data_IF_627427012214
#
_entry.id   IF_627427012214
#
_cell.length_a   1.000
_cell.length_b   1.000
_cell.length_c   1.000
_cell.angle_alpha   90.00
_cell.angle_beta   90.00
_cell.angle_gamma   90.00
#
_symmetry.space_group_name_H-M   'P 1'
#
loop_
_entity.id
_entity.type
_entity.pdbx_description
1 polymer ?
#
# COMPACT_ATOMS: atom_id res chain seq x y z
N UNK A 1 49.13 30.50 17.50
CA UNK A 1 48.34 29.21 17.37
C UNK A 1 48.43 29.12 16.09
N UNK A 2 49.06 28.14 15.64
CA UNK A 2 49.02 27.85 14.16
C UNK A 2 48.12 27.64 13.58
N UNK A 3 48.43 28.24 12.19
CA UNK A 3 47.66 28.72 10.82
C UNK A 3 47.44 27.62 9.94
N UNK A 4 48.30 26.92 9.89
CA UNK A 4 48.00 25.90 9.13
C UNK A 4 47.45 24.34 9.09
N UNK A 5 47.94 23.74 10.29
CA UNK A 5 46.96 22.41 10.81
C UNK A 5 45.30 22.87 10.88
N UNK A 6 45.55 24.26 11.07
CA UNK A 6 43.75 24.58 11.29
C UNK A 6 43.01 24.44 9.71
N UNK A 7 43.89 25.51 8.90
CA UNK A 7 43.29 25.70 7.70
C UNK A 7 42.40 23.93 7.02
N UNK A 8 43.55 22.99 7.04
CA UNK A 8 43.32 21.69 6.10
C UNK A 8 42.49 21.16 7.09
N UNK A 9 42.18 21.37 8.29
CA UNK A 9 41.51 20.23 9.08
C UNK A 9 39.62 21.05 9.41
N UNK A 10 39.60 22.42 10.01
CA UNK A 10 38.94 23.42 9.93
C UNK A 10 38.07 23.54 8.21
N UNK A 11 39.30 23.49 7.23
CA UNK A 11 38.43 23.00 5.70
C UNK A 11 37.44 21.95 5.76
N UNK A 12 38.23 20.78 6.03
CA UNK A 12 37.07 19.30 6.09
C UNK A 12 35.91 19.20 7.05
N UNK A 13 36.41 19.88 8.30
CA UNK A 13 35.10 19.84 9.17
C UNK A 13 33.63 21.03 8.47
N UNK A 14 34.11 22.48 7.78
CA UNK A 14 34.01 22.73 7.33
C UNK A 14 32.61 22.17 6.24
N UNK A 15 33.51 21.62 4.79
CA UNK A 15 33.00 20.44 4.08
C UNK A 15 31.78 19.23 4.71
N UNK A 16 32.64 19.00 6.02
CA UNK A 16 31.57 17.77 6.26
C UNK A 16 30.13 18.75 6.53
N UNK A 17 30.33 19.35 7.46
CA UNK A 17 29.03 20.20 7.83
C UNK A 17 28.25 20.68 6.86
N UNK A 18 28.68 21.32 5.89
CA UNK A 18 27.90 21.71 4.42
C UNK A 18 27.14 20.79 3.77
N UNK A 19 28.25 19.25 3.89
CA UNK A 19 27.78 17.87 3.20
C UNK A 19 26.52 17.41 4.15
N UNK A 20 26.60 17.66 5.45
CA UNK A 20 25.68 17.07 6.42
C UNK A 20 24.51 17.81 6.47
N UNK A 21 24.20 19.06 6.65
CA UNK A 21 23.38 19.97 6.13
C UNK A 21 22.35 19.65 4.74
N UNK A 22 23.15 20.00 3.96
CA UNK A 22 22.33 19.86 2.65
C UNK A 22 21.83 18.14 2.48
N UNK A 23 22.80 17.00 3.21
CA UNK A 23 22.14 15.73 2.78
C UNK A 23 20.88 15.82 3.53
N UNK A 24 20.83 16.24 4.92
CA UNK A 24 19.44 16.24 5.92
C UNK A 24 18.72 17.08 5.57
N UNK A 25 18.94 18.09 4.90
CA UNK A 25 17.94 19.23 4.13
C UNK A 25 17.29 18.33 3.32
N UNK A 26 17.85 17.55 1.91
CA UNK A 26 17.49 16.87 1.07
C UNK A 26 16.79 15.86 1.44
N UNK A 27 17.28 15.22 2.27
CA UNK A 27 16.29 13.55 3.45
C UNK A 27 14.97 14.16 3.51
N UNK A 28 14.77 15.59 4.47
CA UNK A 28 14.05 15.67 4.58
C UNK A 28 12.48 16.21 3.61
N UNK A 29 13.39 16.94 2.93
CA UNK A 29 12.49 17.45 1.42
C UNK A 29 11.86 16.17 0.87
N UNK A 30 12.82 15.08 0.63
CA UNK A 30 12.26 13.72 -0.16
C UNK A 30 11.48 12.81 0.70
N UNK A 31 11.51 13.35 2.37
CA UNK A 31 10.56 12.67 3.19
C UNK A 31 9.39 13.25 3.30
N UNK A 32 9.50 14.98 3.81
CA UNK A 32 7.74 15.39 3.66
C UNK A 32 7.42 15.33 2.45
N UNK A 33 7.48 15.21 1.33
CA UNK A 33 6.70 15.16 -0.31
C UNK A 33 6.64 13.79 -0.07
N UNK A 34 6.97 12.78 -0.04
CA UNK A 34 6.68 11.56 0.01
C UNK A 34 5.28 11.06 0.17
N UNK A 35 4.68 10.23 -0.89
CA UNK A 35 3.64 9.90 -0.76
C UNK A 35 3.07 8.53 -0.74
N UNK A 36 1.99 8.13 -0.10
CA UNK A 36 2.25 6.56 -0.14
C UNK A 36 1.40 5.93 -1.63
N UNK A 37 1.99 5.08 -1.99
CA UNK A 37 1.48 4.10 -3.29
C UNK A 37 -0.01 4.16 -3.26
N UNK A 38 -0.06 4.59 -4.70
CA UNK A 38 -1.55 4.51 -5.24
C UNK A 38 -1.68 2.74 -5.35
N UNK A 39 -3.07 2.14 -5.28
CA UNK A 39 -3.69 1.12 -5.10
C UNK A 39 -4.85 1.40 -5.68
N UNK A 40 -5.29 -0.06 -6.23
CA UNK A 40 -6.17 0.26 -6.64
C UNK A 40 -7.73 -0.08 -5.57
N UNK A 41 -8.66 0.26 -5.48
CA UNK A 41 -9.75 0.60 -4.60
C UNK A 41 -10.44 -0.78 -4.89
N UNK A 42 -10.45 -0.96 -3.55
CA UNK A 42 -10.82 -2.81 -3.20
C UNK A 42 -12.68 -2.84 -3.00
N UNK A 43 -12.97 -1.67 -2.19
CA UNK A 43 -14.57 -1.16 -2.14
C UNK A 43 -15.01 -1.03 -3.61
N UNK A 44 -14.48 -0.29 -4.16
CA UNK A 44 -15.42 -0.08 -5.61
C UNK A 44 -15.66 -1.10 -6.33
N UNK A 45 -14.45 -2.25 -6.29
CA UNK A 45 -14.67 -3.35 -7.05
C UNK A 45 -15.47 -4.69 -6.32
N UNK A 46 -15.79 -4.45 -5.06
CA UNK A 46 -16.69 -5.20 -4.25
C UNK A 46 -17.84 -4.64 -4.54
N UNK A 47 -17.84 -3.24 -4.52
CA UNK A 47 -19.58 -2.84 -5.07
C UNK A 47 -20.06 -3.04 -6.33
N UNK A 48 -19.11 -3.05 -7.27
CA UNK A 48 -19.33 -3.58 -8.88
C UNK A 48 -19.48 -4.90 -9.16
N UNK A 49 -18.95 -5.81 -7.95
CA UNK A 49 -19.09 -7.15 -8.45
C UNK A 49 -20.39 -7.60 -7.65
N UNK A 50 -20.93 -6.61 -6.90
CA UNK A 50 -22.38 -6.85 -6.08
C UNK A 50 -23.03 -6.32 -6.90
N UNK A 51 -23.43 -5.30 -7.78
CA UNK A 51 -24.32 -5.18 -8.86
C UNK A 51 -24.47 -5.74 -10.05
N UNK A 52 -23.20 -6.61 -10.13
CA UNK A 52 -23.44 -7.60 -11.26
C UNK A 52 -23.71 -8.87 -11.05
N UNK A 53 -23.44 -9.17 -9.72
CA UNK A 53 -24.27 -10.77 -9.36
C UNK A 53 -26.24 -9.80 -8.90
N UNK A 54 -26.33 -9.01 -8.57
CA UNK A 54 -27.42 -8.43 -8.76
C UNK A 54 -28.25 -8.52 -9.74
N UNK A 55 -27.55 -7.75 -10.74
CA UNK A 55 -28.32 -7.83 -12.35
C UNK A 55 -28.32 -9.25 -13.09
N UNK A 56 -27.32 -10.46 -12.52
CA UNK A 56 -27.48 -12.26 -12.74
C UNK A 56 -28.43 -12.67 -12.51
N UNK A 57 -28.66 -12.07 -11.02
CA UNK A 57 -29.88 -12.54 -10.12
C UNK A 57 -31.27 -11.91 -10.91
N UNK A 58 -31.53 -10.82 -11.37
CA UNK A 58 -32.91 -10.31 -11.95
C UNK A 58 -32.51 -11.38 -13.63
N UNK A 59 -31.66 -11.31 -14.37
CA UNK A 59 -31.64 -12.26 -15.56
C UNK A 59 -32.23 -13.77 -15.45
N UNK A 60 -32.12 -14.27 -14.12
CA UNK A 60 -33.55 -15.63 -13.90
C UNK A 60 -34.90 -14.72 -13.66
N UNK A 61 -35.28 -13.81 -13.22
CA UNK A 61 -35.97 -12.92 -13.02
C UNK A 61 -37.32 -13.17 -14.91
N UNK A 62 -36.13 -12.83 -15.50
CA UNK A 62 -36.92 -12.90 -16.73
C UNK A 62 -37.18 -13.94 -17.37
N UNK A 63 -36.51 -14.97 -17.14
CA UNK A 63 -36.91 -16.33 -17.48
C UNK A 63 -37.88 -16.99 -17.07
N UNK A 64 -38.16 -16.83 -15.63
CA UNK A 64 -39.38 -17.06 -15.08
C UNK A 64 -40.96 -16.20 -15.58
N UNK A 65 -40.67 -14.85 -16.15
CA UNK A 65 -41.43 -14.26 -16.89
C UNK A 65 -41.88 -14.66 -18.04
N UNK A 66 -40.82 -14.85 -18.51
CA UNK A 66 -41.34 -15.55 -19.45
C UNK A 66 -41.81 -16.96 -19.84
N UNK A 67 -41.64 -17.70 -18.70
CA UNK A 67 -42.21 -19.05 -18.86
C UNK A 67 -43.56 -19.13 -18.64
N UNK A 68 -43.77 -17.92 -17.58
CA UNK A 68 -45.37 -17.71 -17.16
C UNK A 68 -46.30 -17.58 -18.17
N UNK A 69 -45.65 -16.68 -18.98
CA UNK A 69 -46.10 -16.47 -20.09
C UNK A 69 -46.90 -18.04 -20.66
N UNK A 70 -45.57 -18.38 -21.11
CA UNK A 70 -46.31 -19.84 -22.02
C UNK A 70 -46.84 -20.38 -21.23
N UNK A 71 -46.90 -20.90 -19.80
CA UNK A 71 -47.51 -21.70 -19.19
C UNK A 71 -49.05 -21.09 -19.32
N UNK A 72 -49.51 -19.46 -19.16
CA UNK A 72 -50.79 -18.87 -19.44
C UNK A 72 -51.42 -19.02 -20.78
N UNK A 73 -50.44 -18.80 -21.90
CA UNK A 73 -50.86 -19.27 -22.96
C UNK A 73 -51.22 -20.57 -23.13
N UNK A 74 -50.51 -21.67 -22.93
CA UNK A 74 -51.36 -22.96 -22.56
C UNK A 74 -52.48 -23.09 -21.89
N UNK A 75 -52.42 -22.55 -20.48
CA UNK A 75 -53.44 -23.07 -19.68
C UNK A 75 -54.87 -22.07 -20.02
N UNK A 76 -54.97 -20.93 -21.01
CA UNK A 76 -55.83 -20.36 -21.68
C UNK A 76 -56.33 -21.36 -22.84
N UNK A 77 -55.57 -21.93 -23.72
CA UNK A 77 -56.05 -22.96 -24.32
C UNK A 77 -56.61 -23.55 -23.96
N UNK A 78 -56.05 -24.67 -22.74
CA UNK A 78 -56.90 -25.80 -21.77
C UNK A 78 -58.06 -25.55 -21.25
N UNK A 79 -58.14 -23.96 -21.27
CA UNK A 79 -59.59 -23.67 -20.38
C UNK A 79 -60.84 -23.66 -20.77
N UNK A 80 -60.77 -24.25 -21.66
CA UNK A 80 -62.01 -24.47 -22.41
C UNK A 80 -62.53 -25.77 -21.91
N UNK A 81 -61.47 -26.92 -21.07
CA UNK A 81 -61.98 -27.79 -20.16
C UNK A 81 -62.73 -27.50 -18.74
N UNK A 82 -62.53 -26.07 -18.43
CA UNK A 82 -62.25 -25.87 -17.59
C UNK A 82 -64.03 -24.75 -17.03
N UNK A 83 -64.13 -24.43 -17.82
CA UNK A 83 -65.38 -23.89 -18.13
C UNK A 83 -67.14 -24.99 -17.46
N UNK A 84 -67.49 -24.35 -16.87
CA UNK A 84 -68.55 -25.05 -16.35
C UNK A 84 -70.04 -24.49 -17.24
N UNK A 85 -70.75 -25.92 -17.59
CA UNK A 85 -71.99 -25.04 -17.98
C UNK A 85 -73.06 -24.44 -17.27
N UNK A 86 -73.57 -24.19 -17.36
CA UNK A 86 -74.49 -23.06 -16.26
C UNK A 86 -75.30 -24.01 -15.78
N UNK A 87 -75.31 -23.53 -14.27
CA UNK A 87 -76.56 -23.89 -13.34
C UNK A 87 -77.77 -24.67 -13.78
N UNK A 88 -78.03 -25.27 -13.64
CA UNK A 88 -79.53 -25.67 -13.75
C UNK A 88 -80.17 -25.16 -12.92
N UNK A 89 -81.51 -24.12 -13.54
CA UNK A 89 -82.14 -23.33 -12.49
C UNK A 89 -83.00 -24.56 -11.37
N UNK A 90 -83.17 -23.55 -9.76
CA UNK A 90 -83.47 -23.97 -8.45
C UNK A 90 -84.61 -24.70 -9.33
N UNK A 91 -85.10 -25.90 -8.44
CA UNK A 91 -86.15 -26.98 -8.65
C UNK A 91 -86.99 -26.64 -7.04
N UNK A 92 -88.24 -25.81 -6.95
CA UNK A 92 -89.05 -25.20 -6.03
C UNK A 92 -89.41 -26.49 -4.80
N UNK A 93 -88.57 -26.67 -3.96
CA UNK A 93 -89.28 -27.54 -2.72
C UNK A 93 -90.42 -27.37 -2.37
N UNK A 94 -91.40 -28.26 -2.27
CA UNK A 94 -92.66 -28.00 -1.77
C UNK A 94 -92.62 -29.17 -0.79
N UNK A 95 -93.30 -29.03 0.44
CA UNK A 95 -93.53 -29.76 1.78
C UNK A 95 -94.18 -29.14 2.75
N UNK A 96 -95.02 -29.92 3.51
CA UNK A 96 -96.42 -30.45 3.61
C UNK A 96 -97.48 -29.54 4.07
N UNK A 97 -98.83 -30.15 4.07
CA UNK A 97 -100.31 -29.68 4.68
C UNK A 97 -100.25 -30.29 5.92
N UNK A 98 -101.24 -29.27 6.51
CA UNK A 98 -102.67 -30.33 7.55
C UNK A 98 -104.28 -29.72 7.52
N UNK A 99 -104.67 -30.04 6.72
CA UNK A 99 -106.29 -30.15 7.49
C UNK A 99 -107.53 -29.12 7.29
N UNK A 100 -108.14 -29.71 6.11
CA UNK A 100 -109.38 -28.77 5.81
C UNK A 100 -110.45 -28.35 6.85
N UNK A 101 -111.32 -27.54 6.46
CA UNK A 101 -112.11 -28.01 5.81
C UNK A 101 -113.36 -26.82 4.66
N UNK A 102 -113.98 -27.55 3.30
CA UNK A 102 -114.93 -27.16 2.50
C UNK A 102 -114.96 -26.28 1.89
N UNK A 103 -114.70 -26.12 0.06
CA UNK A 103 -115.25 -25.99 -1.04
C UNK A 103 -114.52 -25.68 -2.29
N UNK A 104 -115.83 -26.37 -3.22
CA UNK A 104 -115.80 -26.37 -4.73
C UNK A 104 -114.71 -26.93 -5.35
N UNK A 105 -114.75 -27.58 -6.20
CA UNK A 105 -114.18 -28.02 -7.27
C UNK A 105 -113.84 -27.39 -8.38
N UNK A 106 -113.53 -27.35 -9.67
CA UNK A 106 -112.08 -28.63 -10.58
C UNK A 106 -111.17 -27.69 -11.70
N UNK A 107 -110.84 -28.07 -12.81
CA UNK A 107 -110.68 -29.32 -13.03
C UNK A 107 -108.84 -29.67 -14.03
N UNK A 108 -108.18 -30.39 -14.08
CA UNK A 108 -107.70 -30.91 -15.76
C UNK A 108 -106.01 -31.47 -15.16
N UNK A 109 -106.11 -32.32 -15.77
CA UNK A 109 -104.51 -32.95 -16.79
C UNK A 109 -103.31 -32.44 -16.71
N UNK A 110 -102.09 -32.74 -16.44
CA UNK A 110 -101.92 -33.85 -17.69
C UNK A 110 -100.49 -34.55 -17.32
N UNK A 111 -100.17 -36.03 -17.76
CA UNK A 111 -99.47 -36.42 -17.69
C UNK A 111 -97.93 -36.08 -18.58
N UNK A 112 -96.85 -35.61 -17.71
CA UNK A 112 -95.41 -35.24 -18.72
C UNK A 112 -94.82 -36.58 -18.17
N UNK A 113 -93.93 -37.31 -19.34
CA UNK A 113 -92.82 -38.28 -19.77
C UNK A 113 -92.01 -37.94 -18.62
N UNK A 114 -90.86 -38.59 -18.10
CA UNK A 114 -89.55 -38.64 -17.74
C UNK A 114 -88.55 -38.37 -19.03
N UNK A 115 -88.18 -37.29 -19.05
CA UNK A 115 -86.79 -37.09 -20.03
C UNK A 115 -85.70 -37.85 -19.63
N UNK A 116 -85.00 -38.69 -20.29
CA UNK A 116 -83.52 -39.64 -19.95
C UNK A 116 -82.27 -38.82 -19.63
N UNK A 117 -81.87 -39.21 -18.95
CA UNK A 117 -81.14 -38.80 -18.13
C UNK A 117 -79.82 -38.26 -19.31
N UNK A 118 -79.21 -36.90 -19.31
CA UNK A 118 -78.09 -36.54 -19.87
C UNK A 118 -76.68 -37.57 -19.47
N UNK A 119 -75.67 -37.38 -20.60
CA UNK A 119 -74.51 -38.70 -20.02
C UNK A 119 -73.93 -37.23 -19.23
N UNK A 120 -73.35 -37.95 -18.19
CA UNK A 120 -72.37 -37.37 -17.13
C UNK A 120 -70.93 -37.37 -18.16
N UNK A 121 -69.97 -35.96 -18.44
CA UNK A 121 -69.02 -36.05 -19.00
C UNK A 121 -67.68 -36.68 -18.00
N UNK A 122 -66.73 -36.98 -18.35
CA UNK A 122 -65.82 -37.53 -17.67
C UNK A 122 -65.23 -36.50 -16.45
N UNK A 123 -65.25 -36.78 -15.41
CA UNK A 123 -64.55 -36.28 -14.15
C UNK A 123 -63.32 -35.73 -14.34
N UNK A 124 -62.95 -34.14 -15.14
CA UNK A 124 -61.82 -33.69 -15.48
C UNK A 124 -61.31 -33.18 -14.61
N UNK A 125 -61.76 -33.55 -13.12
CA UNK A 125 -61.56 -32.64 -11.80
C UNK A 125 -60.53 -33.48 -11.26
N UNK A 126 -59.84 -34.35 -11.56
CA UNK A 126 -58.80 -34.76 -11.49
C UNK A 126 -57.52 -34.44 -11.98
N UNK A 127 -57.47 -33.59 -13.31
CA UNK A 127 -56.86 -33.21 -14.16
C UNK A 127 -56.21 -31.61 -14.18
N UNK A 128 -57.24 -31.03 -13.75
CA UNK A 128 -57.46 -29.73 -13.47
C UNK A 128 -56.34 -29.07 -12.66
N UNK A 129 -55.74 -29.79 -11.44
CA UNK A 129 -54.55 -29.22 -10.94
C UNK A 129 -53.02 -29.04 -11.34
N UNK A 130 -52.97 -30.73 -11.85
CA UNK A 130 -52.08 -31.00 -12.81
C UNK A 130 -51.69 -29.79 -14.23
N UNK A 131 -52.47 -29.36 -14.52
CA UNK A 131 -52.94 -28.25 -15.72
C UNK A 131 -52.43 -26.79 -14.53
N UNK A 132 -52.98 -26.55 -13.67
CA UNK A 132 -52.44 -25.31 -12.99
C UNK A 132 -51.39 -25.24 -12.57
N UNK A 133 -50.94 -26.02 -11.71
CA UNK A 133 -49.70 -26.01 -10.76
C UNK A 133 -48.54 -25.55 -11.76
N UNK A 134 -48.10 -25.48 -12.76
CA UNK A 134 -46.88 -25.04 -13.33
C UNK A 134 -46.90 -23.44 -13.20
N UNK A 135 -48.35 -22.98 -13.35
CA UNK A 135 -48.84 -21.27 -13.42
C UNK A 135 -48.46 -21.31 -11.85
N UNK A 136 -49.04 -21.78 -11.39
CA UNK A 136 -49.33 -21.44 -9.77
C UNK A 136 -47.11 -21.26 -9.76
N UNK A 137 -46.59 -22.26 -9.60
CA UNK A 137 -45.03 -22.42 -9.16
C UNK A 137 -44.42 -21.36 -10.16
N UNK A 138 -44.60 -21.14 -10.90
CA UNK A 138 -43.71 -19.91 -11.88
C UNK A 138 -44.28 -18.72 -11.26
N UNK A 139 -45.87 -18.37 -10.89
CA UNK A 139 -45.88 -17.26 -10.47
C UNK A 139 -45.71 -17.46 -8.89
N UNK A 140 -46.25 -18.08 -8.45
CA UNK A 140 -44.81 -17.70 -6.82
C UNK A 140 -43.43 -17.48 -6.85
N UNK A 141 -42.42 -18.06 -7.64
CA UNK A 141 -41.04 -17.53 -8.10
C UNK A 141 -41.10 -16.32 -8.67
N UNK A 142 -41.74 -15.95 -8.89
CA UNK A 142 -41.84 -14.76 -9.76
C UNK A 142 -42.22 -13.83 -9.21
N UNK A 143 -43.43 -13.81 -8.05
CA UNK A 143 -43.61 -12.53 -6.93
C UNK A 143 -41.91 -12.71 -5.88
N UNK A 144 -41.69 -13.80 -5.55
CA UNK A 144 -40.44 -13.24 -5.25
C UNK A 144 -38.99 -12.86 -5.51
N UNK A 145 -39.28 -12.51 -6.76
CA UNK A 145 -38.78 -11.10 -7.47
C UNK A 145 -39.14 -9.56 -7.60
N UNK A 146 -40.11 -9.66 -7.18
CA UNK A 146 -41.22 -8.39 -7.52
C UNK A 146 -40.37 -7.48 -7.01
N UNK A 147 -39.71 -7.46 -5.58
CA UNK A 147 -39.01 -6.09 -5.04
C UNK A 147 -37.84 -6.45 -5.32
N UNK A 148 -37.21 -6.85 -5.90
CA UNK A 148 -35.59 -6.64 -6.51
C UNK A 148 -35.78 -5.83 -8.25
N UNK A 149 -36.90 -6.54 -8.76
CA UNK A 149 -37.36 -5.80 -9.90
C UNK A 149 -37.78 -4.16 -9.73
N UNK A 150 -38.76 -4.04 -8.64
CA UNK A 150 -39.35 -2.53 -7.98
C UNK A 150 -38.01 -1.55 -7.87
N UNK A 151 -36.72 -2.14 -7.19
CA UNK A 151 -35.71 -1.48 -6.78
C UNK A 151 -35.31 -0.71 -7.84
N UNK A 152 -35.09 -1.30 -8.75
CA UNK A 152 -34.53 -1.06 -10.31
C UNK A 152 -35.25 -0.45 -11.09
N UNK A 153 -36.68 -0.46 -11.76
CA UNK A 153 -37.40 0.00 -12.46
C UNK A 153 -38.88 -0.37 -11.55
N UNK A 154 -39.88 0.76 -11.04
CA UNK A 154 -40.74 0.80 -10.76
C UNK A 154 -41.93 0.33 -11.11
N UNK A 155 -43.04 -0.25 -10.77
CA UNK A 155 -43.96 -1.01 -11.92
C UNK A 155 -45.01 0.32 -11.97
N UNK A 156 -45.26 0.22 -13.30
CA UNK A 156 -45.97 1.77 -14.02
C UNK A 156 -47.14 1.08 -14.67
N UNK A 157 -48.55 1.23 -14.72
CA UNK A 157 -49.65 1.35 -15.74
C UNK A 157 -49.89 -0.50 -15.69
N UNK A 158 -50.41 -0.51 -16.52
CA UNK A 158 -50.39 -2.59 -17.04
C UNK A 158 -49.62 -2.88 -16.01
N UNK A 159 -48.52 -3.08 -16.09
CA UNK A 159 -47.14 -3.83 -15.36
C UNK A 159 -48.07 -4.10 -13.60
N UNK A 160 -48.42 -3.14 -12.78
CA UNK A 160 -49.31 -2.94 -11.68
C UNK A 160 -49.90 -4.16 -11.99
N UNK A 161 -50.90 -4.33 -12.30
CA UNK A 161 -52.36 -5.24 -12.63
C UNK A 161 -51.45 -6.40 -12.62
N UNK A 162 -50.70 -6.63 -13.75
CA UNK A 162 -49.75 -7.97 -13.86
C UNK A 162 -49.31 -8.38 -12.95
N UNK A 163 -48.83 -7.75 -12.03
CA UNK A 163 -47.67 -7.84 -10.15
C UNK A 163 -49.23 -8.16 -9.69
N UNK A 164 -50.02 -7.63 -9.43
CA UNK A 164 -51.31 -7.88 -8.86
C UNK A 164 -52.02 -9.38 -8.57
N UNK A 165 -52.05 -9.43 -10.21
CA UNK A 165 -52.52 -11.01 -10.49
C UNK A 165 -51.36 -12.03 -10.40
N UNK A 166 -50.65 -11.98 -10.07
CA UNK A 166 -49.97 -12.82 -10.02
C UNK A 166 -49.53 -12.81 -8.27
N UNK A 167 -49.55 -12.07 -7.41
CA UNK A 167 -49.73 -11.83 -6.37
C UNK A 167 -50.88 -12.62 -5.82
N UNK A 168 -51.70 -12.55 -6.62
CA UNK A 168 -53.30 -12.74 -6.20
C UNK A 168 -53.03 -14.54 -6.22
N UNK A 169 -52.49 -15.20 -7.41
CA UNK A 169 -52.16 -16.37 -7.70
C UNK A 169 -51.10 -16.84 -6.35
N UNK A 170 -49.98 -16.73 -6.32
CA UNK A 170 -49.23 -16.38 -5.29
C UNK A 170 -49.61 -17.09 -3.86
N UNK A 171 -50.68 -16.30 -3.19
CA UNK A 171 -51.20 -15.90 -2.12
C UNK A 171 -52.05 -17.54 -2.22
N UNK A 172 -52.46 -18.28 -2.96
CA UNK A 172 -53.53 -19.12 -2.74
C UNK A 172 -53.13 -20.53 -2.35
N UNK A 173 -53.45 -21.46 -2.01
CA UNK A 173 -53.24 -22.03 -0.90
C UNK A 173 -52.79 -23.59 -1.73
N UNK A 174 -51.98 -23.92 -2.22
CA UNK A 174 -51.95 -24.99 -3.07
C UNK A 174 -52.76 -26.22 -2.17
N UNK A 175 -53.07 -27.10 -2.99
CA UNK A 175 -54.28 -28.18 -2.42
C UNK A 175 -53.13 -29.74 -2.55
N UNK A 176 -53.45 -30.01 -0.81
CA UNK A 176 -52.56 -31.67 -1.01
C UNK A 176 -52.82 -32.47 -1.73
N UNK A 177 -52.29 -32.99 -1.99
CA UNK A 177 -52.51 -34.54 -2.41
C UNK A 177 -53.40 -35.07 -2.62
N UNK A 178 -54.03 -35.36 -0.77
CA UNK A 178 -54.99 -36.13 -0.22
C UNK A 178 -56.66 -34.79 -0.24
N UNK A 179 -56.10 -33.88 -0.79
CA UNK A 179 -57.07 -33.31 -1.16
C UNK A 179 -58.38 -33.77 -2.17
N UNK A 180 -59.61 -33.44 -1.89
CA UNK A 180 -60.44 -34.33 -2.85
C UNK A 180 -60.68 -33.50 -4.21
N UNK A 181 -60.99 -34.19 -5.39
CA UNK A 181 -60.77 -33.64 -6.36
C UNK A 181 -61.53 -32.34 -6.96
N UNK A 182 -62.42 -31.85 -6.03
CA UNK A 182 -63.76 -30.63 -5.99
C UNK A 182 -62.54 -29.27 -5.56
N UNK A 183 -61.63 -29.74 -4.53
CA UNK A 183 -60.43 -29.02 -3.86
C UNK A 183 -59.47 -28.41 -5.28
N UNK A 184 -59.33 -29.45 -5.86
CA UNK A 184 -57.91 -29.36 -6.71
C UNK A 184 -58.64 -28.57 -8.06
N UNK A 185 -59.99 -28.67 -8.34
CA UNK A 185 -60.56 -28.38 -9.46
C UNK A 185 -61.06 -26.74 -8.50
N UNK A 186 -61.43 -26.39 -8.08
CA UNK A 186 -61.82 -25.16 -7.41
C UNK A 186 -60.58 -24.08 -7.02
N UNK A 187 -59.53 -24.85 -6.81
CA UNK A 187 -57.86 -23.99 -6.33
C UNK A 187 -57.77 -23.70 -8.18
N UNK A 188 -57.63 -24.86 -9.36
CA UNK A 188 -57.49 -24.36 -10.12
C UNK A 188 -57.96 -23.23 -11.27
N UNK A 189 -59.59 -23.43 -10.89
CA UNK A 189 -59.93 -22.66 -11.33
C UNK A 189 -59.97 -20.52 -10.72
N UNK A 190 -59.69 -20.98 -9.43
CA UNK A 190 -58.84 -19.33 -8.40
C UNK A 190 -57.50 -19.04 -9.88
N UNK A 191 -56.36 -19.95 -9.59
CA UNK A 191 -55.28 -19.35 -10.62
C UNK A 191 -55.65 -19.03 -11.72
N UNK A 192 -56.94 -19.56 -12.61
CA UNK A 192 -57.25 -19.08 -14.00
C UNK A 192 -57.90 -18.27 -14.08
N UNK A 193 -58.81 -17.64 -12.83
CA UNK A 193 -59.66 -16.67 -13.04
C UNK A 193 -58.74 -15.22 -12.49
N UNK A 194 -57.42 -15.42 -11.74
CA UNK A 194 -56.53 -14.25 -11.42
C UNK A 194 -55.77 -14.22 -12.06
N UNK A 195 -55.43 -14.96 -13.83
CA UNK A 195 -54.32 -14.87 -14.12
C UNK A 195 -54.84 -14.94 -15.83
N UNK A 196 -56.52 -15.46 -16.09
CA UNK A 196 -56.41 -14.91 -17.57
C UNK A 196 -56.44 -13.59 -17.81
N UNK A 197 -56.94 -12.72 -17.80
CA UNK A 197 -57.05 -11.39 -18.01
C UNK A 197 -55.34 -10.74 -17.34
N UNK A 198 -54.68 -11.10 -17.07
CA UNK A 198 -53.73 -10.44 -16.60
C UNK A 198 -52.62 -9.61 -17.68
N UNK A 199 -52.12 -8.74 -17.65
CA UNK A 199 -51.23 -8.41 -18.47
C UNK A 199 -49.89 -8.76 -18.39
N UNK A 200 -49.68 -10.13 -18.19
CA UNK A 200 -48.36 -10.63 -17.97
C UNK A 200 -47.13 -9.97 -19.08
N UNK A 201 -47.28 -9.77 -20.48
CA UNK A 201 -46.45 -8.73 -21.04
C UNK A 201 -45.75 -7.42 -20.65
N UNK A 202 -46.84 -7.01 -20.20
CA UNK A 202 -46.46 -5.64 -19.06
C UNK A 202 -45.45 -6.24 -17.88
N UNK A 203 -45.48 -7.19 -17.56
CA UNK A 203 -44.63 -7.75 -16.25
C UNK A 203 -43.00 -8.21 -17.03
N UNK A 204 -43.13 -9.10 -18.29
CA UNK A 204 -42.35 -9.13 -18.74
C UNK A 204 -41.56 -7.77 -19.58
N UNK A 205 -42.19 -7.14 -19.58
CA UNK A 205 -41.47 -5.63 -20.67
C UNK A 205 -40.55 -5.29 -19.24
N UNK A 206 -41.67 -4.97 -18.21
CA UNK A 206 -40.90 -4.33 -17.06
C UNK A 206 -39.54 -5.39 -16.90
N UNK A 207 -39.92 -5.93 -16.41
CA UNK A 207 -38.39 -7.50 -15.87
C UNK A 207 -37.57 -7.02 -16.76
N UNK A 208 -37.43 -7.07 -18.14
CA UNK A 208 -36.57 -7.15 -19.16
C UNK A 208 -35.76 -5.31 -19.42
N UNK A 209 -36.84 -4.67 -19.07
CA UNK A 209 -35.95 -3.15 -18.84
C UNK A 209 -35.32 -3.31 -17.48
N UNK A 210 -36.07 -3.85 -16.24
CA UNK A 210 -35.21 -4.08 -14.81
C UNK A 210 -33.57 -4.41 -14.99
N UNK A 211 -33.52 -5.85 -15.66
CA UNK A 211 -32.40 -6.12 -16.39
C UNK A 211 -31.29 -5.22 -16.90
N UNK A 212 -31.68 -4.77 -18.26
CA UNK A 212 -31.47 -3.72 -18.92
C UNK A 212 -30.48 -2.72 -18.28
N UNK A 213 -31.08 -2.32 -17.51
CA UNK A 213 -30.80 -1.28 -16.48
C UNK A 213 -29.97 -1.55 -15.45
N UNK A 214 -30.04 -2.96 -14.62
CA UNK A 214 -29.17 -3.48 -13.71
C UNK A 214 -27.90 -3.84 -14.73
N UNK A 215 -28.03 -4.60 -15.91
CA UNK A 215 -26.97 -4.98 -16.82
C UNK A 215 -26.00 -3.38 -17.29
N UNK A 216 -26.74 -2.36 -17.08
CA UNK A 216 -26.24 -1.27 -17.36
C UNK A 216 -25.46 -0.41 -16.47
N UNK A 217 -25.99 -0.35 -15.09
CA UNK A 217 -25.32 -0.10 -13.80
C UNK A 217 -24.11 -0.86 -13.16
N UNK A 218 -24.04 -1.77 -13.85
CA UNK A 218 -23.15 -2.95 -13.67
C UNK A 218 -21.85 -2.66 -14.21
N UNK A 219 -21.85 -2.76 -15.62
CA UNK A 219 -20.83 -2.42 -16.84
C UNK A 219 -20.56 -1.37 -16.30
N UNK A 220 -21.30 -0.02 -15.51
CA UNK A 220 -21.01 2.00 -15.40
C UNK A 220 -19.93 1.28 -14.41
N UNK A 221 -20.23 0.60 -13.21
CA UNK A 221 -19.34 0.11 -11.68
C UNK A 221 -17.97 -0.24 -12.29
N UNK A 222 -18.34 -1.67 -13.10
CA UNK A 222 -17.08 -2.19 -13.39
C UNK A 222 -15.43 -1.47 -14.53
N UNK A 223 -16.06 -0.54 -14.62
CA UNK A 223 -15.59 0.47 -15.44
C UNK A 223 -14.95 1.87 -14.82
N UNK A 224 -15.64 2.07 -14.01
CA UNK A 224 -15.62 2.89 -12.69
C UNK A 224 -14.66 2.24 -11.58
N UNK A 225 -14.51 1.14 -11.42
CA UNK A 225 -13.88 0.67 -10.27
C UNK A 225 -12.50 0.04 -11.13
N UNK A 226 -12.81 -0.24 -12.22
CA UNK A 226 -11.55 -0.39 -13.19
C UNK A 226 -10.32 0.64 -13.14
N UNK A 227 -10.86 1.83 -12.96
CA UNK A 227 -9.79 3.08 -12.99
C UNK A 227 -9.78 3.90 -11.37
N UNK A 228 -11.11 2.91 -10.60
CA UNK A 228 -10.71 4.21 -9.08
C UNK A 228 -9.50 3.75 -8.61
N UNK A 229 -8.46 3.97 -8.23
CA UNK A 229 -7.66 4.03 -7.17
C UNK A 229 -7.43 5.17 -5.81
N UNK A 230 -7.21 4.66 -5.08
CA UNK A 230 -6.99 5.23 -3.67
C UNK A 230 -5.82 5.37 -3.19
N UNK A 231 -4.95 7.03 -3.01
CA UNK A 231 -3.59 6.79 -2.34
C UNK A 231 -3.58 5.93 -0.76
N UNK A 232 -2.83 4.90 -0.69
CA UNK A 232 -2.74 4.28 0.76
C UNK A 232 -2.27 5.22 1.47
N UNK A 233 -2.02 5.59 2.95
CA UNK A 233 -1.47 6.00 3.89
C UNK A 233 0.40 5.57 3.24
N UNK A 234 1.16 6.36 3.88
CA UNK A 234 2.29 5.38 4.26
C UNK A 234 2.50 4.80 5.30
N UNK A 235 3.43 3.55 5.25
CA UNK A 235 3.69 2.60 6.34
C UNK A 235 4.36 3.21 7.29
N UNK A 236 3.57 3.11 8.36
CA UNK A 236 3.80 3.86 9.72
C UNK A 236 5.00 2.33 10.30
N UNK A 237 6.19 3.01 10.26
CA UNK A 237 7.35 2.53 10.86
C UNK A 237 7.52 2.17 12.82
N UNK A 238 8.24 1.26 12.75
CA UNK A 238 8.10 0.95 14.25
C UNK A 238 8.26 2.20 14.91
N UNK A 239 9.03 3.48 15.07
CA UNK A 239 9.07 5.06 15.30
C UNK A 239 7.99 6.07 14.43
N UNK A 240 7.35 6.98 15.18
CA UNK A 240 7.41 7.84 14.43
C UNK A 240 7.59 8.16 13.55
N UNK A 241 7.27 9.12 11.91
CA UNK A 241 7.87 9.96 11.16
C UNK A 241 8.85 10.76 11.89
N UNK A 242 8.36 11.92 12.52
CA UNK A 242 8.90 12.94 13.26
C UNK A 242 9.66 12.64 13.88
N UNK A 243 9.53 11.21 14.98
CA UNK A 243 10.49 10.66 15.97
C UNK A 243 12.13 10.05 15.36
N UNK A 244 11.82 9.36 14.34
CA UNK A 244 12.65 8.81 13.32
C UNK A 244 13.68 9.84 12.68
N UNK A 245 13.27 10.81 12.33
CA UNK A 245 14.11 12.13 11.80
C UNK A 245 14.48 12.48 12.60
N UNK A 246 13.83 13.20 14.17
CA UNK A 246 14.39 13.56 15.01
C UNK A 246 15.64 12.86 14.95
N UNK A 247 15.53 11.70 15.34
CA UNK A 247 16.66 10.89 16.17
C UNK A 247 17.82 10.61 14.80
N UNK A 248 17.66 10.81 13.73
CA UNK A 248 18.52 10.71 12.61
C UNK A 248 19.26 11.90 12.54
N UNK A 249 18.95 12.95 12.76
CA UNK A 249 19.71 14.65 12.96
C UNK A 249 20.08 14.58 14.04
N UNK A 250 19.52 13.70 15.19
CA UNK A 250 20.43 13.89 16.73
C UNK A 250 21.36 13.21 16.41
N UNK A 251 21.83 11.88 15.56
CA UNK A 251 22.88 11.53 15.40
C UNK A 251 23.84 12.00 15.01
N UNK A 252 23.69 12.57 13.27
CA UNK A 252 24.19 13.36 12.58
C UNK A 252 24.97 14.02 13.38
N UNK A 253 24.13 14.85 14.40
CA UNK A 253 24.45 16.43 15.05
C UNK A 253 25.84 15.94 16.36
N UNK A 254 25.78 14.76 16.90
CA UNK A 254 26.49 14.37 17.70
C UNK A 254 27.58 13.54 17.11
N UNK A 255 27.67 13.37 15.62
CA UNK A 255 28.77 12.87 15.00
C UNK A 255 29.85 13.88 14.30
N UNK A 256 29.03 15.34 14.12
CA UNK A 256 29.48 16.09 13.98
C UNK A 256 30.34 16.95 15.36
N UNK A 257 29.72 17.17 16.30
CA UNK A 257 30.02 17.50 17.60
C UNK A 257 31.25 16.42 18.01
N UNK A 258 31.40 15.18 18.30
CA UNK A 258 32.39 14.51 18.20
C UNK A 258 33.58 14.29 17.03
N UNK A 259 33.47 14.82 15.88
CA UNK A 259 34.63 15.03 14.86
C UNK A 259 35.28 16.51 15.40
N UNK A 260 34.59 17.60 15.79
CA UNK A 260 34.45 18.85 15.90
C UNK A 260 35.52 18.72 17.38
N UNK A 261 35.24 18.13 18.52
CA UNK A 261 35.93 18.05 19.75
C UNK A 261 36.99 16.77 19.65
N UNK A 262 37.14 16.09 19.30
CA UNK A 262 38.59 15.50 18.52
C UNK A 262 39.43 15.94 18.31
N UNK A 263 39.01 17.18 17.15
CA UNK A 263 39.82 18.24 16.09
C UNK A 263 40.42 18.69 17.65
N UNK A 264 40.08 19.59 18.32
CA UNK A 264 40.08 20.64 19.32
C UNK A 264 41.12 19.54 19.93
N UNK A 265 40.60 18.32 20.61
CA UNK A 265 41.66 18.24 21.72
C UNK A 265 42.91 17.54 20.87
N UNK A 266 43.24 17.35 19.99
CA UNK A 266 44.50 16.64 19.14
C UNK A 266 44.87 18.56 18.71
N UNK A 267 44.51 19.94 18.47
CA UNK A 267 44.82 21.08 18.28
C UNK A 267 45.59 21.28 19.48
N UNK A 268 45.10 21.57 20.69
CA UNK A 268 45.83 21.52 22.02
C UNK A 268 46.50 20.52 22.23
N UNK A 269 46.63 19.28 22.16
CA UNK A 269 47.62 18.65 22.48
C UNK A 269 49.18 18.87 21.76
N UNK A 270 48.79 19.54 20.51
CA UNK A 270 49.87 19.76 19.37
C UNK A 270 49.89 21.22 19.88
N UNK A 271 49.57 22.00 20.11
CA UNK A 271 49.92 22.94 20.41
C UNK A 271 50.71 22.98 22.06
N UNK A 272 50.24 22.37 23.20
CA UNK A 272 51.09 21.77 24.28
C UNK A 272 51.99 21.48 24.23
N UNK A 273 52.91 20.12 23.41
CA UNK A 273 53.60 20.02 23.25
C UNK A 273 54.97 20.52 22.55
N UNK A 274 54.26 21.68 21.31
CA UNK A 274 55.39 22.47 21.08
C UNK A 274 55.79 23.60 21.84
N UNK A 275 54.67 24.45 22.49
CA UNK A 275 54.67 25.25 23.22
C UNK A 275 56.55 25.71 23.91
N UNK A 276 57.05 24.25 24.67
CA UNK A 276 58.15 24.91 25.40
C UNK A 276 59.34 25.08 24.48
N UNK A 277 59.42 24.62 23.62
CA UNK A 277 60.44 24.26 22.20
C UNK A 277 60.51 25.26 21.17
N UNK A 278 59.47 26.62 21.56
CA UNK A 278 59.51 27.96 20.76
C UNK A 278 60.38 28.88 21.26
N UNK A 279 60.96 28.65 22.50
CA UNK A 279 62.02 29.49 22.88
C UNK A 279 63.39 28.73 23.23
N UNK A 280 63.28 27.50 22.46
CA UNK A 280 64.85 26.94 22.90
C UNK A 280 65.75 27.35 21.67
N UNK A 281 66.59 28.20 22.31
CA UNK A 281 67.59 28.76 21.13
C UNK A 281 69.11 28.01 21.18
N UNK A 282 69.22 27.12 22.56
CA UNK A 282 70.63 26.33 22.49
C UNK A 282 70.43 25.16 21.71
N UNK A 283 71.80 24.40 21.16
CA UNK A 283 72.42 23.55 20.77
C UNK A 283 71.62 21.91 20.48
N UNK A 284 71.41 21.47 22.14
CA UNK A 284 70.92 19.96 22.44
C UNK A 284 69.58 20.32 22.45
N UNK A 285 68.47 21.49 22.09
CA UNK A 285 67.33 21.81 21.93
C UNK A 285 66.50 21.72 21.00
N UNK A 286 67.68 21.88 19.86
CA UNK A 286 67.66 22.19 18.68
C UNK A 286 67.43 20.14 17.56
N UNK A 287 67.82 19.28 18.25
CA UNK A 287 67.35 18.09 17.80
C UNK A 287 66.29 17.71 18.19
N UNK A 288 66.10 17.66 19.68
CA UNK A 288 64.59 17.97 20.54
C UNK A 288 63.66 18.21 19.73
N UNK A 289 63.49 19.49 19.40
CA UNK A 289 62.71 20.42 18.39
C UNK A 289 62.18 20.06 17.65
N UNK A 290 63.10 19.38 16.13
CA UNK A 290 62.71 18.82 15.39
C UNK A 290 62.53 17.47 15.36
N UNK A 291 62.83 16.24 15.95
CA UNK A 291 62.25 15.18 17.13
C UNK A 291 60.81 15.06 16.96
N UNK A 292 60.66 16.10 17.74
CA UNK A 292 59.45 16.89 18.21
C UNK A 292 58.57 16.78 17.36
N UNK A 293 58.74 17.94 16.23
CA UNK A 293 58.19 18.28 14.96
C UNK A 293 57.77 17.07 14.28
N UNK A 294 59.04 16.29 13.92
CA UNK A 294 58.69 15.17 13.14
C UNK A 294 57.87 13.93 13.67
N UNK A 295 57.84 13.48 14.93
CA UNK A 295 56.98 13.26 15.73
C UNK A 295 55.12 13.09 15.40
N UNK A 296 55.37 14.61 15.75
CA UNK A 296 54.14 15.63 15.65
C UNK A 296 53.38 15.12 14.19
N UNK A 297 54.01 15.44 12.95
CA UNK A 297 54.02 15.04 11.74
C UNK A 297 53.53 13.89 11.08
N UNK A 298 54.10 12.83 12.27
CA UNK A 298 53.75 11.29 11.87
C UNK A 298 52.51 11.19 12.77
N UNK A 299 52.27 11.43 13.53
CA UNK A 299 50.94 11.85 14.21
C UNK A 299 49.70 11.81 13.25
N UNK A 300 48.30 10.77 13.10
CA UNK A 300 47.56 11.39 12.23
C UNK A 300 46.79 12.67 12.91
N UNK A 301 46.35 12.99 11.59
CA UNK A 301 45.06 14.62 11.93
C UNK A 301 44.33 13.70 12.45
N UNK A 302 43.76 15.40 13.34
CA UNK A 302 42.69 14.67 14.52
C UNK A 302 41.27 14.92 13.49
N UNK A 303 40.01 14.25 13.75
CA UNK A 303 39.35 14.15 13.70
C UNK A 303 38.40 13.32 12.95
N UNK A 304 36.80 13.56 12.53
CA UNK A 304 36.45 11.92 12.07
C UNK A 304 35.60 12.82 10.61
N UNK A 305 36.09 13.53 10.31
CA UNK A 305 35.25 13.70 9.07
C UNK A 305 34.48 12.64 7.88
N UNK A 306 35.28 11.56 7.99
CA UNK A 306 34.54 10.51 7.50
C UNK A 306 33.26 9.57 8.20
N UNK A 307 33.21 10.15 9.31
CA UNK A 307 31.65 9.71 10.18
C UNK A 307 31.26 10.85 10.11
N UNK A 308 31.33 12.01 10.09
CA UNK A 308 29.74 12.94 9.49
C UNK A 308 29.57 12.96 7.82
N UNK A 309 30.62 12.42 7.46
CA UNK A 309 30.39 12.34 5.40
C UNK A 309 29.12 11.13 5.52
N UNK A 310 30.03 9.75 5.95
CA UNK A 310 29.02 8.28 6.08
C UNK A 310 27.85 8.74 6.49
N UNK A 311 27.65 9.27 7.52
CA UNK A 311 26.26 9.33 8.25
C UNK A 311 25.83 10.22 7.82
N UNK A 312 26.18 11.28 6.81
CA UNK A 312 25.04 12.20 5.66
C UNK A 312 24.70 11.54 4.25
N UNK A 313 25.01 10.89 3.72
CA UNK A 313 25.30 10.55 2.39
C UNK A 313 24.45 9.12 2.83
N UNK A 314 24.77 8.07 3.93
CA UNK A 314 24.03 7.16 3.98
C UNK A 314 22.60 7.38 4.32
N UNK A 315 22.43 8.70 5.39
CA UNK A 315 21.02 9.15 5.48
C UNK A 315 20.27 9.41 3.84
N UNK A 316 21.01 10.17 3.63
CA UNK A 316 20.65 10.84 1.86
C UNK A 316 20.34 9.30 0.94
N UNK A 317 21.10 8.40 0.89
CA UNK A 317 21.02 7.31 0.48
C UNK A 317 19.51 6.64 0.14
N UNK A 318 19.77 6.12 1.60
CA UNK A 318 18.44 5.86 2.34
C UNK A 318 17.03 6.37 2.40
N UNK A 319 17.20 7.64 2.03
CA UNK A 319 16.39 8.87 1.79
C UNK A 319 15.54 8.80 0.55
N UNK A 320 16.46 8.73 -0.59
CA UNK A 320 16.69 8.34 -1.97
C UNK A 320 15.98 6.90 -2.18
N UNK A 321 16.08 5.94 -1.73
CA UNK A 321 15.73 4.25 -2.38
C UNK A 321 14.41 4.13 -1.40
N UNK A 322 14.28 4.54 -0.33
CA UNK A 322 13.46 4.08 0.58
C UNK A 322 12.42 4.93 1.31
N UNK A 323 12.35 6.19 0.43
CA UNK A 323 11.19 7.30 0.54
C UNK A 323 10.23 6.78 1.78
N UNK A 324 9.51 6.07 1.49
CA UNK A 324 8.38 5.86 2.27
C UNK A 324 8.49 5.22 3.45
N UNK A 325 9.70 5.28 4.19
CA UNK A 325 9.46 4.95 5.61
C UNK A 325 11.52 5.47 6.04
N UNK A 326 10.56 6.27 7.56
CA UNK A 326 11.41 6.95 8.24
C UNK A 326 12.51 5.75 9.25
N UNK A 327 11.94 4.63 9.24
CA UNK A 327 12.90 4.18 10.08
C UNK A 327 14.29 3.49 9.41
N UNK A 328 13.89 3.34 7.78
CA UNK A 328 15.33 2.97 6.87
C UNK A 328 16.08 4.61 6.93
N UNK A 329 16.05 5.78 7.13
CA UNK A 329 16.30 6.96 7.29
C UNK A 329 17.41 6.30 8.50
N UNK A 330 16.92 6.07 9.47
CA UNK A 330 18.10 6.53 10.72
C UNK A 330 18.53 4.83 10.18
N UNK A 331 18.13 3.84 10.02
CA UNK A 331 19.29 2.59 9.66
C UNK A 331 20.35 3.34 8.73
N UNK A 332 20.27 3.74 7.57
CA UNK A 332 20.98 4.58 6.75
C UNK A 332 21.62 5.56 7.17
N UNK A 333 21.58 6.41 8.16
CA UNK A 333 22.44 7.36 9.00
C UNK A 333 23.45 6.39 9.50
N UNK A 334 22.83 5.05 10.52
CA UNK A 334 23.82 4.89 11.62
C UNK A 334 24.41 3.34 10.59
N UNK A 335 24.65 3.41 9.26
CA UNK A 335 25.22 2.37 8.34
C UNK A 335 26.27 3.27 7.89
N UNK A 336 26.09 4.33 7.58
CA UNK A 336 26.47 5.15 7.04
C UNK A 336 27.51 5.86 7.72
N UNK A 337 27.55 6.25 9.05
CA UNK A 337 28.44 6.32 10.19
C UNK A 337 29.43 5.11 10.95
N UNK A 338 29.06 3.79 10.77
CA UNK A 338 30.11 2.36 10.33
C UNK A 338 30.49 2.44 9.50
N UNK A 339 30.14 2.81 8.05
CA UNK A 339 31.05 2.55 6.90
C UNK A 339 32.10 3.78 6.86
N UNK A 340 31.80 5.20 7.37
CA UNK A 340 32.68 6.36 7.56
C UNK A 340 33.62 5.86 8.32
N UNK A 341 33.20 5.62 9.59
CA UNK A 341 34.43 5.32 10.42
C UNK A 341 35.64 4.24 10.18
N UNK A 342 34.68 3.16 8.70
CA UNK A 342 35.86 2.08 8.74
C UNK A 342 36.53 2.78 7.34
N UNK A 343 35.83 3.27 6.52
CA UNK A 343 36.84 4.18 5.38
C UNK A 343 38.06 4.68 6.05
N UNK A 344 37.66 5.62 6.87
CA UNK A 344 38.28 6.57 7.62
C UNK A 344 39.66 5.88 8.43
N UNK A 345 39.39 4.69 9.23
CA UNK A 345 40.04 3.97 9.72
C UNK A 345 41.36 3.46 9.23
N UNK A 346 40.65 2.26 7.66
CA UNK A 346 41.96 1.90 6.30
C UNK A 346 42.61 3.25 6.01
N UNK A 347 42.26 4.47 5.91
CA UNK A 347 42.89 5.45 5.25
C UNK A 347 43.98 6.12 5.92
N UNK A 348 43.28 6.40 7.20
CA UNK A 348 44.26 6.15 7.83
C UNK A 348 45.32 5.60 8.24
N UNK A 349 45.32 4.43 8.26
CA UNK A 349 46.34 3.26 8.16
C UNK A 349 47.53 3.00 7.34
N UNK A 350 46.65 3.29 5.61
CA UNK A 350 47.84 3.12 4.62
C UNK A 350 48.30 4.58 4.50
N UNK A 351 47.83 6.21 4.66
CA UNK A 351 48.15 7.11 4.08
C UNK A 351 48.97 8.00 4.91
N UNK A 352 49.61 7.22 6.12
CA UNK A 352 50.33 7.90 6.77
C UNK A 352 51.91 8.24 6.11
N UNK A 353 52.79 7.60 5.71
CA UNK A 353 53.77 7.64 4.99
C UNK A 353 54.05 8.84 3.62
N UNK A 354 52.70 8.65 2.98
CA UNK A 354 52.62 9.28 1.73
C UNK A 354 52.16 11.43 2.01
N UNK A 355 51.99 11.41 3.29
CA UNK A 355 51.82 12.82 3.39
C UNK A 355 52.84 13.51 4.66
N UNK A 356 53.58 11.82 5.16
CA UNK A 356 54.43 12.95 6.15
C UNK A 356 55.53 13.87 5.88
N UNK A 357 56.64 13.93 4.47
CA UNK A 357 57.30 14.73 4.12
C UNK A 357 56.78 16.16 4.03
N UNK A 358 55.48 15.79 3.22
CA UNK A 358 54.72 17.26 3.15
C UNK A 358 54.52 18.16 4.16
N UNK A 359 53.57 17.12 5.65
CA UNK A 359 53.34 17.67 6.86
C UNK A 359 54.67 18.36 7.48
N UNK A 360 55.62 18.03 7.40
CA UNK A 360 57.09 17.63 7.96
C UNK A 360 57.74 18.83 7.75
N UNK A 361 57.32 19.02 6.29
CA UNK A 361 58.00 20.56 5.54
C UNK A 361 56.87 21.77 5.97
N UNK A 362 55.73 21.59 5.98
CA UNK A 362 54.45 22.36 5.90
C UNK A 362 54.99 22.78 7.73
N UNK A 363 55.44 22.05 8.94
CA UNK A 363 55.37 22.20 10.13
C UNK A 363 56.65 23.40 10.65
N UNK A 364 57.40 22.64 9.61
CA UNK A 364 58.97 23.21 9.73
C UNK A 364 59.07 24.37 9.03
N UNK A 365 58.04 25.01 7.88
CA UNK A 365 58.11 26.69 7.67
C UNK A 365 57.25 27.37 9.08
N UNK A 366 56.59 26.45 9.26
CA UNK A 366 55.87 28.03 10.66
C UNK A 366 56.86 27.69 11.70
N UNK A 367 57.09 26.23 11.92
CA UNK A 367 58.34 26.51 13.58
C UNK A 367 59.95 26.59 13.34
N UNK A 368 60.36 27.56 12.97
CA UNK A 368 61.48 27.80 13.13
C UNK A 368 62.18 27.30 14.58
N UNK A 369 63.10 26.71 14.28
CA UNK A 369 64.21 26.55 12.78
C UNK A 369 64.02 25.58 11.75
N UNK A 370 64.12 25.65 10.51
CA UNK A 370 63.11 24.28 9.87
C UNK A 370 64.90 23.19 9.39
N UNK A 371 65.91 24.20 9.40
CA UNK A 371 66.62 23.65 8.35
C UNK A 371 67.18 22.02 8.65
N UNK A 372 67.37 21.70 10.27
CA UNK A 372 67.46 20.23 10.32
C UNK A 372 66.51 19.11 10.09
N UNK A 373 64.93 20.23 9.86
CA UNK A 373 63.86 19.35 9.66
C UNK A 373 63.74 18.63 8.01
N UNK A 374 64.50 19.67 7.22
CA UNK A 374 64.79 19.67 5.83
C UNK A 374 66.09 18.43 5.52
N UNK A 375 66.48 18.73 6.27
CA UNK A 375 68.14 17.91 5.70
C UNK A 375 67.87 16.39 6.52
N UNK A 376 67.47 16.26 7.30
CA UNK A 376 66.89 15.07 7.71
C UNK A 376 66.11 14.29 6.71
N UNK A 377 65.00 15.16 6.28
CA UNK A 377 64.10 14.35 5.04
C UNK A 377 64.77 14.39 3.65
N UNK A 378 66.01 15.43 3.38
CA UNK A 378 67.01 14.66 2.68
C UNK A 378 67.61 13.16 2.05
N UNK A 379 67.50 13.02 3.72
CA UNK A 379 68.51 11.99 3.76
C UNK A 379 67.65 10.68 3.43
N UNK A 380 66.57 10.71 3.56
CA UNK A 380 65.53 10.30 3.60
C UNK A 380 64.71 9.75 2.29
N UNK A 381 65.33 8.57 1.44
CA UNK A 381 64.40 8.13 -0.07
C UNK A 381 63.08 8.92 -0.13
N UNK A 382 62.92 9.56 -0.71
CA UNK A 382 60.97 8.99 -1.44
C UNK A 382 60.92 7.73 -1.66
N UNK A 383 59.35 6.88 -1.03
CA UNK A 383 58.99 6.31 -0.62
C UNK A 383 59.73 5.41 0.11
N UNK A 384 60.47 5.44 0.71
CA UNK A 384 60.58 4.49 2.31
C UNK A 384 60.40 5.15 3.55
N UNK A 385 59.13 6.53 3.61
CA UNK A 385 59.10 6.94 4.74
C UNK A 385 58.41 6.43 6.02
N UNK A 386 57.59 5.21 5.48
CA UNK A 386 57.21 4.34 6.44
C UNK A 386 58.14 3.32 7.28
N UNK A 387 59.57 2.76 6.33
CA UNK A 387 60.28 2.54 7.44
C UNK A 387 61.16 3.33 8.25
N UNK A 388 61.57 4.35 7.60
CA UNK A 388 62.19 5.65 8.94
C UNK A 388 61.07 5.75 10.08
N UNK A 389 59.65 5.96 9.33
CA UNK A 389 58.95 6.24 10.63
C UNK A 389 58.86 4.90 11.23
N UNK A 390 58.70 4.07 11.21
CA UNK A 390 59.04 2.83 11.87
C UNK A 390 59.97 2.23 12.93
N UNK A 391 61.13 2.86 11.96
CA UNK A 391 62.68 3.07 13.37
C UNK A 391 62.17 4.43 13.97
N UNK A 392 62.55 5.37 13.50
CA UNK A 392 62.21 6.29 14.40
C UNK A 392 61.05 6.57 15.51
N UNK A 393 60.04 6.20 15.15
CA UNK A 393 59.04 6.43 16.12
C UNK A 393 59.14 4.92 17.39
N UNK A 394 60.26 4.21 17.14
CA UNK A 394 60.59 3.46 18.35
C UNK A 394 61.53 4.05 19.34
N UNK A 395 62.31 4.86 18.64
CA UNK A 395 63.24 5.41 19.66
C UNK A 395 62.36 6.52 21.12
N UNK A 396 63.55 6.71 21.64
CA UNK A 396 63.41 6.86 23.37
C UNK A 396 63.14 8.79 22.82
N UNK A 397 62.83 9.74 23.08
CA UNK A 397 62.61 10.97 22.49
C UNK A 397 63.71 11.46 22.39
N UNK A 398 65.14 11.63 23.66
CA UNK A 398 66.46 11.45 23.35
C UNK A 398 66.95 10.89 22.43
N UNK A 399 67.07 9.64 21.99
CA UNK A 399 67.86 9.06 21.13
C UNK A 399 67.39 9.33 19.55
N UNK A 400 66.36 10.02 19.42
CA UNK A 400 65.33 10.30 18.39
C UNK A 400 66.29 11.60 18.04
N UNK A 401 66.21 12.44 19.33
CA UNK A 401 66.74 14.13 18.96
C UNK A 401 68.22 14.11 18.49
N UNK A 402 69.25 12.80 19.09
CA UNK A 402 70.22 12.56 18.51
C UNK A 402 70.50 11.98 17.49
N UNK A 403 69.26 11.36 16.58
CA UNK A 403 69.50 10.77 15.65
C UNK A 403 69.35 11.82 14.53
N UNK A 404 68.24 13.21 14.66
CA UNK A 404 67.82 13.75 14.17
C UNK A 404 69.24 14.68 13.84
N UNK A 405 70.14 15.30 14.80
CA UNK A 405 71.28 15.79 14.79
C UNK A 405 71.94 15.05 13.99
N UNK A 406 72.58 13.47 14.54
CA UNK A 406 73.20 13.03 13.45
C UNK A 406 73.09 12.96 11.38
N UNK A 407 71.58 12.86 11.59
CA UNK A 407 71.17 13.13 10.47
C UNK A 407 71.45 13.81 9.66
N UNK A 408 71.22 15.31 9.99
CA UNK A 408 71.12 16.56 9.64
C UNK A 408 72.64 16.78 9.40
N UNK A 409 73.65 16.66 9.96
CA UNK A 409 75.10 17.11 9.86
C UNK A 409 75.63 16.01 9.05
N UNK A 410 75.23 14.76 9.00
CA UNK A 410 75.67 13.88 7.54
C UNK A 410 75.29 14.30 6.53
N UNK A 411 74.04 15.12 5.89
CA UNK A 411 73.96 16.14 5.00
C UNK A 411 74.05 17.17 5.06
N UNK A 412 74.54 17.56 6.36
CA UNK A 412 75.28 18.76 5.70
C UNK A 412 76.89 18.75 5.51
N UNK A 413 77.59 18.02 5.26
CA UNK A 413 78.65 17.06 4.85
C UNK A 413 78.47 16.56 3.44
N UNK A 414 77.34 15.69 3.39
CA UNK A 414 77.25 15.30 1.96
C UNK A 414 76.83 16.78 0.61
N UNK A 415 76.32 17.31 1.21
CA UNK A 415 75.68 18.70 0.20
C UNK A 415 77.49 19.63 0.38
N UNK A 416 78.24 19.67 1.55
CA UNK A 416 79.57 20.53 1.02
C UNK A 416 80.78 19.67 0.36
N UNK A 417 80.61 18.25 0.28
CA UNK A 417 81.15 17.48 -0.62
C UNK A 417 81.01 17.72 -1.61
N UNK A 418 79.33 17.42 -1.90
CA UNK A 418 78.80 17.69 -3.46
C UNK A 418 79.14 19.40 -4.07
N UNK A 419 79.16 20.19 -3.23
CA UNK A 419 79.86 21.29 -3.71
C UNK A 419 80.92 21.86 -3.93
N UNK A 420 81.75 21.51 -3.18
CA UNK A 420 83.44 21.08 -3.51
C UNK A 420 83.74 20.36 -4.31
N UNK A 421 83.22 19.30 -4.84
CA UNK A 421 83.19 18.55 -6.10
C UNK A 421 82.63 19.63 -7.67
N UNK A 422 81.71 20.35 -7.32
CA UNK A 422 80.83 21.29 -8.50
C UNK A 422 82.03 22.44 -8.56
N UNK A 423 82.82 22.44 -7.71
CA UNK A 423 83.50 24.02 -8.02
C UNK A 423 84.82 23.30 -8.42
N UNK A 424 85.27 22.14 -8.35
CA UNK A 424 86.52 21.61 -9.09
C UNK A 424 86.28 20.69 -10.71
N UNK A 425 85.06 21.21 -11.18
CA UNK A 425 84.62 20.99 -12.30
C UNK A 425 84.05 22.64 -13.20
#
# INVERSE_FOLDING_TARGET
>A
MNEYTRREEVRWILVSAVVLVSSVAGALGLMLTARGPVVADVHAREAAQALERDAQDLAKCSEHAVTLKKEVDLFRDDSKVLEQQPAPEPEVQEEPAPKTPKGRKPPKNEKEKPKPPKPKMPDQSAQAWPAAKPTYDEATRLVACKVAVEKVAPAEGKAVDGWTAIEAVAALKAPKQEDTPSAHLTTARQVFAAIEKAPIQAVIDQVSGAVTKANGQAATAKDAAASATIQQPLPRGVLGREVAISAGVLVSLIGLLVSFFSLRATSVRRSSVLTPYRKAVHPPERGLHAATILRLAAEPNGGEPGIVLGAALGGLLAAIVLRADADWYVAGVAAGLVIGLLVQTLTKSIGTSKRFRERSLAIAEIEKPAVPIVLVLQTVQPGNEDEFLGFFLKLSPTEAANAVEKLATQAEEQILIAADAQAMS
#
